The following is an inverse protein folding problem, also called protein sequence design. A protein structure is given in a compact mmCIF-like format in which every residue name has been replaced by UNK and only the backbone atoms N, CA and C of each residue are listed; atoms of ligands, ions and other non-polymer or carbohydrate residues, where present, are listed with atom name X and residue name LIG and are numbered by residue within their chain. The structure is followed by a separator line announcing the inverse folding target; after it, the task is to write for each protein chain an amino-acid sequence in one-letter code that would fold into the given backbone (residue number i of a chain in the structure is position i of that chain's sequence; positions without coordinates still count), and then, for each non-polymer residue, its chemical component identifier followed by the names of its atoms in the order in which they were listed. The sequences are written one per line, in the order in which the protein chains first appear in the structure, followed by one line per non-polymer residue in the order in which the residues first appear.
data_IF_880252188147
#
_entry.id   IF_880252188147
#
_cell.length_a   1.000
_cell.length_b   1.000
_cell.length_c   1.000
_cell.angle_alpha   90.00
_cell.angle_beta   90.00
_cell.angle_gamma   90.00
#
_symmetry.space_group_name_H-M   'P 1'
#
loop_
_entity.id
_entity.type
_entity.pdbx_description
1 polymer ?
#
# COMPACT_ATOMS: atom_id res chain seq x y z
N UNK A 1 -7.38 -3.20 11.97
CA UNK A 1 -8.97 -2.89 11.54
C UNK A 1 -9.15 -1.46 11.21
N UNK A 2 -9.14 -1.02 9.97
CA UNK A 2 -9.33 0.15 9.58
C UNK A 2 -10.81 0.42 9.72
N UNK A 3 -10.82 2.00 10.46
CA UNK A 3 -12.06 2.28 10.88
C UNK A 3 -11.82 3.91 10.78
N UNK A 4 -12.88 4.86 10.09
CA UNK A 4 -12.82 6.16 9.93
C UNK A 4 -13.94 6.87 10.73
N UNK A 5 -13.90 7.36 11.52
CA UNK A 5 -15.23 8.06 12.59
C UNK A 5 -15.40 9.59 11.80
N UNK A 6 -16.24 9.68 11.04
CA UNK A 6 -16.82 10.48 10.53
C UNK A 6 -16.95 11.35 11.69
N UNK A 7 -16.65 13.30 11.85
CA UNK A 7 -17.41 14.42 12.25
C UNK A 7 -18.97 14.45 12.13
N UNK A 8 -19.47 15.07 12.51
CA UNK A 8 -21.28 15.71 12.21
C UNK A 8 -20.66 16.95 11.76
N UNK A 9 -21.23 17.07 10.71
CA UNK A 9 -21.14 18.26 9.42
C UNK A 9 -20.03 18.08 8.24
N UNK A 10 -19.33 16.13 8.54
CA UNK A 10 -18.90 16.06 7.15
C UNK A 10 -19.17 15.08 5.93
N UNK A 11 -19.22 15.57 5.13
CA UNK A 11 -20.34 14.83 3.66
C UNK A 11 -19.46 13.90 3.66
N UNK A 12 -20.17 12.70 3.20
CA UNK A 12 -19.82 10.88 3.49
C UNK A 12 -18.32 10.91 2.03
N UNK A 13 -18.54 11.42 1.00
CA UNK A 13 -17.60 11.72 0.52
C UNK A 13 -16.00 12.16 0.54
N UNK A 14 -15.98 13.00 1.24
CA UNK A 14 -14.90 13.27 2.35
C UNK A 14 -14.37 12.24 3.23
N UNK A 15 -14.93 11.11 3.60
CA UNK A 15 -14.95 9.89 4.80
C UNK A 15 -14.15 8.86 3.41
N UNK A 16 -14.79 8.64 2.46
CA UNK A 16 -14.50 7.78 1.57
C UNK A 16 -13.19 7.86 1.17
N UNK A 17 -12.65 9.38 0.91
CA UNK A 17 -11.22 9.89 0.19
C UNK A 17 -9.95 9.50 1.32
N UNK A 18 -10.86 9.81 2.44
CA UNK A 18 -9.64 9.30 3.63
C UNK A 18 -10.17 7.96 4.07
N UNK A 19 -10.26 6.77 3.26
CA UNK A 19 -10.60 5.64 3.82
C UNK A 19 -9.54 5.33 2.77
N UNK A 20 -9.98 5.31 1.37
CA UNK A 20 -9.23 4.79 0.39
C UNK A 20 -7.81 5.71 0.88
N UNK A 21 -7.37 7.15 1.28
CA UNK A 21 -5.69 7.34 1.64
C UNK A 21 -5.32 6.40 2.34
N UNK A 22 -5.88 5.79 3.81
CA UNK A 22 -5.66 5.11 4.67
C UNK A 22 -5.79 3.57 4.32
N UNK A 23 -6.52 3.28 3.18
CA UNK A 23 -5.92 2.01 2.93
C UNK A 23 -4.53 1.61 1.62
N UNK A 24 -4.40 2.86 1.32
CA UNK A 24 -3.23 3.12 0.10
C UNK A 24 -2.11 3.30 0.89
N UNK A 25 -2.28 3.70 2.29
CA UNK A 25 -0.81 3.91 3.14
C UNK A 25 -0.29 2.85 3.87
N UNK A 26 -1.63 1.99 4.11
CA UNK A 26 -1.21 1.04 5.44
C UNK A 26 -1.00 0.27 3.81
N UNK A 27 -1.32 -0.02 2.45
CA UNK A 27 -0.97 -0.79 1.63
C UNK A 27 -1.31 -1.97 1.30
N UNK A 28 -2.34 -2.40 2.25
CA UNK A 28 -3.24 -3.63 2.14
C UNK A 28 -3.52 -3.86 0.94
N UNK A 29 -4.35 -3.21 -0.15
CA UNK A 29 -4.30 -3.99 -1.50
C UNK A 29 -3.24 -4.21 -2.40
N UNK A 30 -1.56 -3.91 -1.42
CA UNK A 30 -0.45 -4.96 -2.75
C UNK A 30 -0.12 -5.70 -1.51
N UNK A 31 -0.52 -5.89 -0.55
CA UNK A 31 -0.38 -7.34 0.58
C UNK A 31 -1.88 -8.84 0.35
N UNK A 32 -2.96 -7.50 -0.09
CA UNK A 32 -3.53 -8.92 -0.56
C UNK A 32 -3.03 -9.25 -2.25
N UNK A 33 -2.83 -8.99 -2.99
CA UNK A 33 -2.03 -9.21 -4.08
C UNK A 33 -0.81 -9.93 -4.49
N UNK A 34 -0.13 -9.58 -3.02
CA UNK A 34 1.41 -10.31 -3.32
C UNK A 34 0.98 -12.05 -2.40
N UNK A 35 -0.13 -11.80 -1.41
CA UNK A 35 -0.51 -13.05 -0.64
C UNK A 35 -2.01 -13.77 -1.38
N UNK A 36 -2.24 -13.56 -2.68
CA UNK A 36 -3.36 -14.30 -3.33
C UNK A 36 -2.86 -15.72 -3.99
N UNK A 37 -1.36 -16.08 -4.04
CA UNK A 37 -0.93 -16.91 -4.70
C UNK A 37 0.49 -17.52 -3.73
N UNK A 38 0.53 -18.55 -3.60
CA UNK A 38 2.18 -19.10 -2.63
C UNK A 38 3.02 -18.61 -3.57
N UNK A 39 4.09 -17.93 -3.15
CA UNK A 39 5.40 -17.41 -3.75
C UNK A 39 6.35 -18.07 -2.62
N UNK A 40 7.69 -18.59 -3.56
CA UNK A 40 8.70 -19.31 -2.84
C UNK A 40 9.41 -18.47 -1.94
N UNK A 41 10.05 -18.07 -0.85
CA UNK A 41 10.56 -17.72 -0.18
C UNK A 41 11.93 -16.79 -0.82
N UNK A 42 12.70 -17.95 -1.73
CA UNK A 42 13.42 -17.05 -2.66
C UNK A 42 12.93 -15.91 -3.65
N UNK A 43 11.95 -16.37 -4.17
CA UNK A 43 11.66 -14.97 -5.02
C UNK A 43 10.73 -14.05 -4.78
N UNK A 44 10.40 -14.08 -3.32
CA UNK A 44 10.07 -12.58 -2.21
C UNK A 44 10.89 -12.21 -2.03
N UNK A 45 12.27 -12.77 -1.28
CA UNK A 45 13.74 -12.25 -1.33
C UNK A 45 14.16 -11.09 -2.38
N UNK A 46 14.20 -12.09 -3.77
CA UNK A 46 14.61 -11.37 -4.88
C UNK A 46 13.71 -10.02 -5.24
N UNK A 47 12.11 -10.21 -5.56
CA UNK A 47 11.47 -9.38 -5.53
C UNK A 47 11.70 -8.07 -5.15
N UNK A 48 11.99 -8.47 -3.54
CA UNK A 48 12.52 -6.79 -2.57
C UNK A 48 13.30 -6.71 -3.09
N UNK A 49 14.72 -7.07 -2.82
CA UNK A 49 15.89 -6.27 -3.60
C UNK A 49 15.80 -5.75 -5.18
N UNK A 50 15.02 -6.58 -5.88
CA UNK A 50 14.84 -5.73 -7.66
C UNK A 50 14.34 -4.39 -6.64
N UNK A 51 12.81 -4.76 -5.96
CA UNK A 51 12.23 -3.43 -5.82
C UNK A 51 12.87 -1.72 -5.25
N UNK A 52 14.36 -2.38 -3.98
CA UNK A 52 14.65 -1.72 -3.59
C UNK A 52 15.86 -1.00 -4.55
N UNK A 53 16.68 -1.65 -4.93
CA UNK A 53 17.48 -0.99 -6.52
C UNK A 53 16.48 -0.41 -7.32
N UNK A 54 15.33 -0.53 -7.68
CA UNK A 54 14.68 0.53 -8.71
C UNK A 54 14.48 1.56 -7.75
N UNK A 55 13.82 1.45 -6.64
CA UNK A 55 13.95 3.20 -5.77
C UNK A 55 14.53 3.54 -5.42
N UNK A 56 16.18 3.04 -5.64
CA UNK A 56 17.23 4.04 -5.33
C UNK A 56 17.88 4.43 -6.25
N UNK A 57 17.36 3.99 -7.87
CA UNK A 57 18.05 4.27 -8.57
C UNK A 57 17.40 5.80 -9.41
N UNK A 58 16.08 5.49 -8.55
CA UNK A 58 14.69 6.69 -8.99
C UNK A 58 15.03 8.18 -7.99
N UNK A 59 15.38 7.60 -7.24
CA UNK A 59 16.35 8.50 -5.85
C UNK A 59 17.08 9.44 -6.21
N UNK A 60 18.13 8.59 -6.97
CA UNK A 60 19.36 9.03 -7.38
C UNK A 60 19.71 10.14 -8.57
N UNK A 61 18.50 9.86 -9.39
CA UNK A 61 17.91 10.68 -10.58
C UNK A 61 16.96 11.62 -10.58
N UNK A 62 16.44 11.99 -9.08
CA UNK A 62 15.48 13.13 -8.80
C UNK A 62 16.67 14.08 -8.39
#
# INVERSE_FOLDING_TARGET
MIQIRLKRGETVDRGLKRLKKILDKEGLMKQIRANRYFEKPSEKRRRKSARARSRSMSRRSS
#
